data_IF_931669609673
#
_entry.id   IF_931669609673
#
_cell.length_a   1.000
_cell.length_b   1.000
_cell.length_c   1.000
_cell.angle_alpha   90.00
_cell.angle_beta   90.00
_cell.angle_gamma   90.00
#
_symmetry.space_group_name_H-M   'P 1'
#
loop_
_entity.id
_entity.type
_entity.pdbx_description
1 polymer ?
#
# COMPACT_ATOMS: atom_id res chain seq x y z
N UNK A 1 -47.79 21.54 -43.58
CA UNK A 1 -46.63 21.31 -43.99
C UNK A 1 -46.04 20.70 -42.77
N UNK A 2 -46.93 21.00 -41.34
CA UNK A 2 -47.00 21.32 -39.35
C UNK A 2 -46.21 19.96 -39.23
N UNK A 3 -46.63 18.92 -39.55
CA UNK A 3 -46.95 17.35 -39.03
C UNK A 3 -45.59 16.84 -38.81
N UNK A 4 -45.66 17.31 -39.81
CA UNK A 4 -43.84 16.27 -40.46
C UNK A 4 -42.59 16.25 -39.48
N UNK A 5 -42.85 18.05 -39.27
CA UNK A 5 -41.56 19.01 -38.44
C UNK A 5 -41.70 18.68 -37.17
N UNK A 6 -43.22 18.68 -36.60
CA UNK A 6 -43.72 18.13 -35.12
C UNK A 6 -42.69 16.71 -34.64
N UNK A 7 -42.78 15.81 -35.68
CA UNK A 7 -42.50 14.52 -35.65
C UNK A 7 -41.03 14.36 -35.98
N UNK A 8 -40.18 15.12 -36.33
CA UNK A 8 -38.74 15.21 -36.33
C UNK A 8 -38.02 16.39 -35.33
N UNK A 9 -39.23 16.84 -34.86
CA UNK A 9 -38.44 17.24 -33.61
C UNK A 9 -38.25 16.57 -32.44
N UNK A 10 -39.49 15.81 -31.91
CA UNK A 10 -39.75 14.66 -31.21
C UNK A 10 -38.62 13.59 -31.25
N UNK A 11 -38.50 13.48 -32.31
CA UNK A 11 -37.32 11.93 -32.54
C UNK A 11 -35.92 11.97 -32.31
N UNK A 12 -35.89 14.02 -32.53
CA UNK A 12 -34.43 13.92 -32.51
C UNK A 12 -33.88 14.39 -30.84
N UNK A 13 -35.08 14.96 -30.05
CA UNK A 13 -34.87 15.32 -28.57
C UNK A 13 -35.10 13.72 -27.75
N UNK A 14 -35.47 12.58 -27.93
CA UNK A 14 -35.36 11.53 -28.07
C UNK A 14 -34.15 10.60 -27.96
N UNK A 15 -33.38 10.81 -29.03
CA UNK A 15 -32.38 10.58 -30.02
C UNK A 15 -31.52 11.20 -29.09
N UNK A 16 -31.22 12.68 -28.58
CA UNK A 16 -30.07 13.63 -27.83
C UNK A 16 -30.11 13.00 -26.44
N UNK A 17 -31.21 12.67 -25.82
CA UNK A 17 -31.67 12.08 -24.16
C UNK A 17 -31.20 10.69 -24.25
N UNK A 18 -31.65 9.92 -25.41
CA UNK A 18 -30.85 8.43 -25.49
C UNK A 18 -29.29 8.78 -25.67
N UNK A 19 -28.87 9.47 -26.16
CA UNK A 19 -27.48 9.53 -26.33
C UNK A 19 -26.82 10.67 -25.32
N UNK A 20 -27.05 11.26 -24.77
CA UNK A 20 -27.01 11.84 -23.02
C UNK A 20 -27.22 10.48 -22.01
N UNK A 21 -28.30 9.77 -22.09
CA UNK A 21 -27.98 8.96 -21.02
C UNK A 21 -27.11 7.82 -21.40
N UNK A 22 -27.14 6.94 -22.57
CA UNK A 22 -25.83 6.32 -23.09
C UNK A 22 -24.51 6.72 -22.89
N UNK A 23 -24.23 8.03 -23.04
CA UNK A 23 -22.39 8.88 -22.41
C UNK A 23 -22.37 8.86 -21.41
N UNK A 24 -23.62 9.16 -20.15
CA UNK A 24 -23.55 9.09 -18.65
C UNK A 24 -23.32 7.62 -18.05
N UNK A 25 -23.94 6.73 -18.92
CA UNK A 25 -23.48 4.98 -18.53
C UNK A 25 -22.24 4.72 -19.09
N UNK A 26 -22.03 4.90 -20.04
CA UNK A 26 -20.33 4.53 -20.57
C UNK A 26 -19.55 5.27 -19.59
N UNK A 27 -19.80 6.74 -19.38
CA UNK A 27 -18.77 7.17 -18.05
C UNK A 27 -18.09 6.14 -17.04
N UNK A 28 -19.43 6.24 -16.55
CA UNK A 28 -19.38 4.92 -15.32
C UNK A 28 -19.08 3.84 -15.61
N UNK A 29 -19.39 3.39 -16.41
CA UNK A 29 -18.54 2.11 -16.69
C UNK A 29 -17.02 2.26 -17.08
N UNK A 30 -16.33 3.30 -17.90
CA UNK A 30 -15.08 3.99 -17.62
C UNK A 30 -14.90 4.03 -16.67
N UNK A 31 -14.99 4.62 -15.21
CA UNK A 31 -14.38 4.84 -14.41
C UNK A 31 -14.64 3.10 -13.05
N UNK A 32 -15.76 2.56 -13.26
CA UNK A 32 -15.07 1.25 -12.64
C UNK A 32 -14.74 0.26 -13.01
N UNK A 33 -14.35 0.16 -14.68
CA UNK A 33 -12.90 -0.45 -15.03
C UNK A 33 -11.55 0.50 -14.69
N UNK A 34 -11.39 1.60 -14.38
CA UNK A 34 -10.33 1.74 -14.03
C UNK A 34 -10.08 1.79 -12.68
N UNK A 35 -11.03 1.56 -11.84
CA UNK A 35 -10.99 1.43 -10.10
C UNK A 35 -10.78 -0.20 -9.93
N UNK A 36 -11.28 -0.83 -11.16
CA UNK A 36 -10.92 -2.23 -10.97
C UNK A 36 -9.68 -2.66 -11.28
N UNK A 37 -9.07 -1.96 -12.05
CA UNK A 37 -8.02 -2.11 -13.45
C UNK A 37 -7.01 -1.42 -11.99
N UNK A 38 -7.27 -0.65 -11.21
CA UNK A 38 -6.26 -0.33 -10.30
C UNK A 38 -5.95 -0.43 -8.94
N UNK A 39 -7.24 -1.74 -8.36
CA UNK A 39 -7.62 -2.33 -7.55
C UNK A 39 -6.15 -3.97 -7.65
N UNK A 40 -6.38 -4.03 -9.20
CA UNK A 40 -6.04 -5.59 -9.50
C UNK A 40 -4.81 -5.23 -9.64
N UNK A 41 -4.22 -4.20 -10.20
CA UNK A 41 -2.66 -3.98 -9.95
C UNK A 41 -2.41 -3.43 -8.95
N UNK A 42 -2.64 -3.12 -7.94
CA UNK A 42 -2.23 -3.70 -6.36
C UNK A 42 -2.61 -4.73 -5.44
N UNK A 43 -3.14 -5.24 -5.96
CA UNK A 43 -2.98 -6.89 -5.58
C UNK A 43 -1.77 -7.69 -5.96
N UNK A 44 -1.76 -7.26 -7.53
CA UNK A 44 -0.77 -7.84 -8.23
C UNK A 44 0.98 -7.34 -7.44
N UNK A 45 0.51 -6.24 -6.98
CA UNK A 45 2.00 -5.31 -6.33
C UNK A 45 2.33 -6.26 -5.36
N UNK A 46 1.25 -5.88 -4.82
CA UNK A 46 1.71 -7.22 -2.87
C UNK A 46 2.10 -8.12 -3.09
N UNK A 47 0.69 -9.26 -3.48
CA UNK A 47 1.94 -10.50 -4.38
C UNK A 47 2.62 -10.69 -4.81
N UNK A 48 3.76 -9.61 -5.43
CA UNK A 48 4.82 -9.80 -6.08
C UNK A 48 5.68 -9.46 -5.37
N UNK A 49 5.45 -8.61 -3.97
CA UNK A 49 6.83 -8.27 -2.85
C UNK A 49 6.57 -8.92 -2.01
N UNK A 50 5.41 -9.99 -1.88
CA UNK A 50 5.45 -11.21 -1.06
C UNK A 50 6.20 -12.46 -1.48
N UNK A 51 6.22 -12.66 -2.81
CA UNK A 51 7.17 -13.56 -3.58
C UNK A 51 8.57 -12.84 -3.63
N UNK A 52 8.92 -11.41 -3.35
CA UNK A 52 10.73 -11.49 -3.33
C UNK A 52 11.01 -11.72 -2.28
N UNK A 53 9.95 -11.23 -0.40
CA UNK A 53 10.29 -11.85 0.53
C UNK A 53 10.52 -13.41 0.48
N UNK A 54 9.41 -14.26 -0.01
CA UNK A 54 9.85 -15.75 -0.31
C UNK A 54 10.99 -16.09 -0.67
N UNK A 55 11.63 -15.47 -2.01
CA UNK A 55 12.86 -15.89 -2.48
C UNK A 55 13.96 -15.29 -1.51
N UNK A 56 13.94 -14.20 -0.95
CA UNK A 56 14.85 -13.29 -0.23
C UNK A 56 15.39 -14.87 0.97
N UNK A 57 14.13 -15.25 1.68
CA UNK A 57 14.31 -16.44 2.66
C UNK A 57 15.28 -18.27 1.87
N UNK A 58 15.57 -18.03 0.42
CA UNK A 58 16.21 -18.87 -0.19
C UNK A 58 17.85 -18.69 -0.07
N UNK A 59 17.99 -17.56 0.63
CA UNK A 59 19.21 -17.39 0.16
C UNK A 59 19.88 -16.42 1.85
N UNK A 60 18.92 -16.00 2.45
CA UNK A 60 19.29 -15.78 3.57
C UNK A 60 18.36 -15.68 4.92
N UNK A 61 19.16 -16.63 6.11
CA UNK A 61 18.03 -17.13 6.95
C UNK A 61 17.82 -16.10 7.62
N UNK A 62 16.55 -15.67 7.99
CA UNK A 62 15.84 -14.25 8.86
C UNK A 62 14.63 -14.93 9.54
N UNK A 63 14.43 -14.19 10.86
CA UNK A 63 13.51 -14.47 11.59
C UNK A 63 12.10 -13.74 11.48
N UNK A 64 11.88 -12.24 10.70
CA UNK A 64 11.15 -12.15 9.83
C UNK A 64 11.97 -10.93 8.93
N UNK A 65 11.30 -10.01 7.74
CA UNK A 65 11.65 -9.43 6.42
C UNK A 65 10.20 -8.85 6.62
N UNK A 66 10.33 -7.35 6.16
CA UNK A 66 9.55 -7.07 5.68
C UNK A 66 9.89 -5.85 4.49
N UNK A 67 8.58 -5.16 3.46
CA UNK A 67 9.29 -4.28 2.80
C UNK A 67 8.62 -3.24 2.94
N UNK A 68 8.80 -1.90 3.09
CA UNK A 68 8.08 -0.64 4.15
C UNK A 68 8.16 0.64 2.90
N UNK A 69 7.11 0.89 3.22
CA UNK A 69 7.19 2.69 2.06
C UNK A 69 7.08 3.77 2.96
N UNK A 70 7.84 4.32 2.70
CA UNK A 70 7.74 5.76 3.61
C UNK A 70 7.25 6.92 2.85
N UNK A 71 6.04 7.81 4.24
CA UNK A 71 5.15 8.68 3.71
C UNK A 71 4.28 9.38 4.69
N UNK A 72 4.94 10.41 4.58
CA UNK A 72 4.12 11.53 5.91
C UNK A 72 4.70 11.22 7.35
N UNK A 73 5.92 11.06 7.13
CA UNK A 73 7.16 10.58 8.55
C UNK A 73 6.94 9.55 9.04
N UNK A 74 6.08 8.45 8.37
CA UNK A 74 5.22 7.14 8.79
C UNK A 74 5.78 5.77 7.45
N UNK A 75 6.19 4.82 8.02
CA UNK A 75 6.59 3.45 7.41
C UNK A 75 5.49 2.59 7.44
N UNK A 76 4.71 2.86 6.13
CA UNK A 76 4.03 1.63 5.87
C UNK A 76 4.32 0.37 5.58
N UNK A 77 4.20 -1.12 6.21
CA UNK A 77 4.33 -2.50 5.40
C UNK A 77 3.25 -2.55 4.11
N UNK A 78 4.11 -2.64 2.91
CA UNK A 78 3.59 -3.41 1.48
C UNK A 78 3.40 -5.01 1.38
N UNK A 79 4.83 -5.55 2.16
CA UNK A 79 4.74 -6.85 2.67
C UNK A 79 5.45 -7.08 4.10
N UNK A 80 5.62 -8.67 4.05
CA UNK A 80 6.14 -8.96 5.66
C UNK A 80 5.89 -10.29 5.72
N UNK A 81 6.91 -11.17 6.02
CA UNK A 81 7.57 -12.64 6.43
C UNK A 81 8.21 -13.18 7.28
N UNK A 82 7.10 -13.72 8.40
CA UNK A 82 7.74 -13.94 10.01
C UNK A 82 6.68 -14.40 10.80
N UNK A 83 7.08 -14.75 11.75
CA UNK A 83 6.39 -15.94 12.68
C UNK A 83 5.53 -15.14 13.91
N UNK A 84 4.80 -13.67 13.20
CA UNK A 84 3.75 -13.51 14.17
C UNK A 84 3.49 -11.87 14.04
N UNK A 85 3.21 -11.90 12.79
CA UNK A 85 2.35 -10.66 12.45
C UNK A 85 0.72 -10.97 11.62
N UNK A 86 0.89 -12.61 11.05
CA UNK A 86 0.06 -12.80 9.85
C UNK A 86 -1.13 -12.18 10.15
N UNK A 87 -1.79 -11.45 11.41
CA UNK A 87 -3.06 -10.72 11.32
C UNK A 87 -3.30 -9.21 11.40
N UNK A 88 -2.26 -8.73 11.92
CA UNK A 88 -1.87 -7.07 11.69
C UNK A 88 -1.00 -6.51 11.28
N UNK A 89 -0.45 -6.84 10.04
CA UNK A 89 0.57 -6.24 9.50
C UNK A 89 -0.41 -4.99 8.72
N UNK A 90 -1.43 -5.01 8.25
CA UNK A 90 -1.74 -4.15 7.71
C UNK A 90 -1.88 -2.45 8.92
N UNK A 91 -2.22 -2.76 9.67
CA UNK A 91 -2.19 -1.79 10.93
C UNK A 91 -0.72 -1.48 11.59
N UNK A 92 -0.14 -1.88 10.88
CA UNK A 92 1.34 -2.04 11.75
C UNK A 92 1.86 -0.27 10.79
N UNK A 93 1.99 0.96 11.62
CA UNK A 93 2.71 1.58 11.22
C UNK A 93 4.19 1.91 11.95
N UNK A 94 5.68 2.36 11.23
CA UNK A 94 6.36 2.90 12.28
C UNK A 94 6.82 4.23 11.85
N UNK A 95 5.96 5.40 12.90
CA UNK A 95 6.46 6.55 12.97
C UNK A 95 7.76 6.77 12.79
N UNK A 96 8.58 7.50 11.98
CA UNK A 96 9.63 7.65 12.12
C UNK A 96 10.03 9.44 12.77
N UNK A 97 10.71 9.48 13.68
CA UNK A 97 10.69 10.49 15.12
C UNK A 97 11.75 10.94 15.38
N UNK A 98 12.22 12.65 14.70
CA UNK A 98 13.02 12.99 15.18
C UNK A 98 14.28 12.61 14.43
N UNK A 99 15.39 12.26 15.13
CA UNK A 99 16.82 12.15 14.53
C UNK A 99 16.97 10.93 14.38
N UNK A 100 16.16 10.14 13.29
CA UNK A 100 16.78 9.13 12.97
C UNK A 100 17.35 8.05 12.25
N UNK A 101 17.84 7.15 12.70
CA UNK A 101 18.84 6.60 11.87
C UNK A 101 18.16 5.58 10.57
N UNK A 102 17.05 5.35 10.64
CA UNK A 102 16.44 4.73 9.46
C UNK A 102 16.18 5.89 8.64
N UNK A 103 15.74 7.11 9.13
CA UNK A 103 15.54 8.37 8.13
C UNK A 103 16.85 8.63 7.06
N UNK A 104 18.36 8.50 7.96
CA UNK A 104 19.28 8.55 7.30
C UNK A 104 19.69 8.15 6.61
N UNK A 105 19.28 6.52 6.84
CA UNK A 105 19.86 5.54 5.85
C UNK A 105 18.83 5.42 4.56
N UNK A 106 17.64 5.25 5.16
CA UNK A 106 16.97 6.39 3.43
C UNK A 106 17.36 7.51 2.51
N UNK A 107 17.60 8.42 3.03
CA UNK A 107 18.52 9.46 2.00
C UNK A 107 19.89 9.28 1.46
N UNK A 108 20.43 8.65 2.14
CA UNK A 108 21.89 8.06 2.10
C UNK A 108 21.80 6.90 0.91
N UNK A 109 20.51 5.91 0.98
CA UNK A 109 20.35 4.84 0.24
C UNK A 109 21.16 3.72 0.41
N UNK A 110 22.02 3.71 1.35
CA UNK A 110 23.08 2.43 2.18
C UNK A 110 22.48 1.67 2.70
N UNK A 111 23.15 0.60 2.72
CA UNK A 111 22.67 -0.49 3.42
C UNK A 111 22.92 -0.34 4.76
N UNK A 112 22.45 -0.35 6.02
CA UNK A 112 22.70 0.10 7.47
C UNK A 112 22.12 -1.28 8.28
N UNK A 113 22.98 -1.67 9.30
CA UNK A 113 22.86 -2.65 9.74
C UNK A 113 23.14 -2.48 11.07
N UNK A 114 22.24 -2.99 12.27
CA UNK A 114 22.40 -2.62 13.55
C UNK A 114 22.41 -4.00 14.01
N UNK A 115 23.26 -4.13 15.51
CA UNK A 115 23.28 -5.50 16.00
C UNK A 115 22.55 -5.16 16.61
N UNK A 116 21.76 -4.42 17.79
CA UNK A 116 20.36 -4.74 18.48
C UNK A 116 19.83 -3.33 18.24
N UNK A 117 18.80 -3.52 17.70
CA UNK A 117 17.54 -1.90 17.34
C UNK A 117 17.45 -1.75 19.16
N UNK A 118 16.98 -2.02 19.75
CA UNK A 118 16.45 -1.36 21.69
C UNK A 118 18.05 -1.09 22.21
N UNK A 119 18.89 -1.35 21.50
CA UNK A 119 20.12 0.07 22.30
C UNK A 119 20.56 0.97 21.07
N UNK A 120 19.96 0.80 19.91
CA UNK A 120 20.15 2.17 19.02
C UNK A 120 19.77 3.15 19.34
N UNK A 121 19.57 4.47 19.90
CA UNK A 121 19.09 5.68 19.64
C UNK A 121 18.37 6.19 18.34
N UNK A 122 16.99 6.31 18.93
CA UNK A 122 16.16 6.85 17.62
C UNK A 122 15.81 5.45 17.69
N UNK A 123 16.01 4.43 17.01
CA UNK A 123 15.25 3.21 16.74
C UNK A 123 14.34 3.04 17.69
N UNK A 124 15.04 2.44 18.71
CA UNK A 124 14.07 2.04 19.88
C UNK A 124 12.86 2.36 20.46
N UNK A 125 12.99 3.93 20.39
CA UNK A 125 11.82 5.04 20.78
C UNK A 125 10.82 4.66 19.03
N UNK A 126 10.81 4.28 18.26
CA UNK A 126 10.00 4.38 16.71
C UNK A 126 9.35 2.80 17.35
N UNK A 127 10.35 1.72 17.26
CA UNK A 127 9.85 0.69 17.60
C UNK A 127 8.69 0.54 18.85
N UNK A 128 9.25 1.13 19.68
CA UNK A 128 8.27 0.94 20.98
C UNK A 128 7.30 1.52 20.54
N UNK A 129 6.72 2.82 19.77
CA UNK A 129 5.14 3.70 19.44
C UNK A 129 4.90 2.92 18.36
N UNK A 130 5.21 2.20 17.58
CA UNK A 130 5.27 1.16 16.85
C UNK A 130 4.29 -0.17 17.07
N UNK A 131 4.50 -0.76 18.01
CA UNK A 131 4.80 -2.23 18.44
C UNK A 131 4.07 -2.32 19.93
N UNK A 132 4.06 -1.39 20.90
CA UNK A 132 3.49 -1.55 21.70
C UNK A 132 3.66 -2.34 23.15
N UNK A 133 3.24 -3.69 22.70
CA UNK A 133 3.38 -4.74 23.50
C UNK A 133 4.17 -6.27 22.86
N UNK A 134 5.21 -5.97 22.04
CA UNK A 134 6.21 -6.56 21.57
C UNK A 134 7.26 -7.05 22.22
N UNK A 135 7.81 -5.99 23.17
CA UNK A 135 8.48 -6.82 24.03
C UNK A 135 8.38 -7.69 24.63
N UNK A 136 8.14 -8.85 24.36
CA UNK A 136 8.20 -9.63 24.56
C UNK A 136 8.23 -10.81 24.00
N UNK A 137 8.62 -10.44 22.51
CA UNK A 137 9.01 -11.26 20.92
C UNK A 137 10.66 -11.69 20.89
N UNK A 138 11.00 -13.22 20.68
CA UNK A 138 12.45 -13.63 20.86
C UNK A 138 12.73 -13.04 19.53
N UNK A 139 12.38 -12.43 18.67
CA UNK A 139 12.93 -11.97 17.58
C UNK A 139 13.74 -10.44 17.55
N UNK A 140 13.55 -10.04 18.79
CA UNK A 140 14.69 -8.50 18.99
C UNK A 140 15.11 -9.03 20.64
N UNK A 141 15.04 -9.82 20.88
CA UNK A 141 16.78 -10.30 21.86
C UNK A 141 17.86 -10.55 21.26
N UNK A 142 19.03 -10.70 21.66
CA UNK A 142 19.96 -11.39 21.40
C UNK A 142 20.09 -12.02 21.71
N UNK A 143 20.91 -13.30 20.97
CA UNK A 143 21.40 -14.00 21.34
C UNK A 143 23.10 -13.99 22.50
#
# INVERSE_FOLDING_TARGET
MDERTAELTKAKEVAEATQAALRKTNNKLATVMAVSQDVVSTLELDALLSLILEQLHQVIDYHGAGILTFKDEVLHFRAYQGLTLDSRLGSLMIPVVGVSPLRRAMLEREPFIVDDVWQEPGLSREFQEATGWMRSLPMLTPG
#
